data_IF_645087558544
#
_entry.id   IF_645087558544
#
_cell.length_a   1.000
_cell.length_b   1.000
_cell.length_c   1.000
_cell.angle_alpha   90.00
_cell.angle_beta   90.00
_cell.angle_gamma   90.00
#
_symmetry.space_group_name_H-M   'P 1'
#
loop_
_entity.id
_entity.type
_entity.pdbx_description
1 polymer ?
#
# COMPACT_ATOMS: atom_id res chain seq x y z
N UNK A 1 19.91 19.98 42.86
CA UNK A 1 20.28 20.34 41.73
C UNK A 1 20.62 19.22 40.62
N UNK A 2 20.25 17.79 41.01
CA UNK A 2 21.12 16.45 40.41
C UNK A 2 19.84 15.98 39.56
N UNK A 3 18.83 16.60 39.59
CA UNK A 3 17.63 15.73 38.76
C UNK A 3 17.91 15.96 37.61
N UNK A 4 17.71 16.77 36.85
CA UNK A 4 17.64 17.48 35.70
C UNK A 4 18.90 16.86 34.42
N UNK A 5 19.78 16.45 34.59
CA UNK A 5 21.27 15.83 33.57
C UNK A 5 20.87 14.27 33.29
N UNK A 6 20.42 13.47 33.59
CA UNK A 6 19.75 12.26 33.07
C UNK A 6 18.63 12.62 32.30
N UNK A 7 17.38 13.67 32.48
CA UNK A 7 16.37 13.58 31.59
C UNK A 7 16.77 14.70 30.53
N UNK A 8 17.43 14.94 30.29
CA UNK A 8 18.66 15.79 28.89
C UNK A 8 19.07 14.76 28.34
N UNK A 9 20.03 13.99 29.06
CA UNK A 9 20.58 12.93 28.31
C UNK A 9 19.68 11.81 27.60
N UNK A 10 18.48 11.60 28.40
CA UNK A 10 17.57 10.66 28.07
C UNK A 10 16.80 10.92 26.20
N UNK A 11 16.59 12.57 25.85
CA UNK A 11 15.86 13.15 25.32
C UNK A 11 16.61 13.55 24.49
N UNK A 12 18.12 13.45 24.41
CA UNK A 12 19.38 13.58 23.28
C UNK A 12 19.76 12.15 22.96
N UNK A 13 19.36 11.00 23.81
CA UNK A 13 19.36 9.97 23.21
C UNK A 13 18.08 9.04 22.62
N UNK A 14 17.33 9.58 22.60
CA UNK A 14 15.35 9.66 22.24
C UNK A 14 15.76 10.45 20.93
N UNK A 15 15.93 11.88 20.51
CA UNK A 15 16.15 12.39 19.50
C UNK A 15 17.33 11.69 18.61
N UNK A 16 18.39 11.16 19.16
CA UNK A 16 19.38 10.47 18.23
C UNK A 16 19.08 9.39 17.55
N UNK A 17 17.80 8.45 18.52
CA UNK A 17 17.08 7.46 17.92
C UNK A 17 16.24 7.51 16.72
N UNK A 18 15.54 8.40 17.36
CA UNK A 18 14.51 9.11 15.93
C UNK A 18 15.38 9.57 14.87
N UNK A 19 16.18 10.22 14.85
CA UNK A 19 16.97 10.60 13.92
C UNK A 19 17.44 9.49 12.80
N UNK A 20 18.18 8.35 13.62
CA UNK A 20 18.93 7.79 12.81
C UNK A 20 17.35 6.93 12.23
N UNK A 21 16.37 5.91 12.96
CA UNK A 21 15.95 5.38 12.67
C UNK A 21 15.11 6.26 11.02
N UNK A 22 14.21 7.66 10.85
CA UNK A 22 14.26 8.05 10.24
C UNK A 22 15.37 8.03 8.49
N UNK A 23 16.41 8.33 9.07
CA UNK A 23 17.03 7.70 8.13
C UNK A 23 17.55 6.70 7.40
N UNK A 24 17.70 5.78 8.11
CA UNK A 24 17.56 4.18 7.79
C UNK A 24 16.09 3.70 7.06
N UNK A 25 15.06 4.29 7.47
CA UNK A 25 13.72 4.02 7.08
C UNK A 25 13.86 4.94 5.38
N UNK A 26 14.99 6.39 5.02
CA UNK A 26 14.79 6.64 4.06
C UNK A 26 15.61 6.18 2.77
N UNK A 27 16.24 5.74 3.52
CA UNK A 27 17.69 4.53 2.84
C UNK A 27 17.13 3.09 2.43
N UNK A 28 16.35 2.99 2.89
CA UNK A 28 15.78 1.26 2.74
C UNK A 28 14.68 1.80 1.90
N UNK A 29 13.65 2.54 2.20
CA UNK A 29 12.77 2.89 1.02
C UNK A 29 12.96 3.18 -0.14
N UNK A 30 14.43 4.06 -0.03
CA UNK A 30 15.46 4.27 -1.68
C UNK A 30 15.56 2.99 -2.37
N UNK A 31 16.16 2.15 -1.44
CA UNK A 31 16.71 0.80 -2.27
C UNK A 31 15.17 0.42 -2.11
N UNK A 32 13.92 0.60 -1.99
CA UNK A 32 12.87 -0.73 -2.79
C UNK A 32 12.21 -0.27 -3.14
N UNK A 33 12.26 1.59 -3.68
CA UNK A 33 11.88 2.23 -5.22
C UNK A 33 12.76 1.77 -5.95
N UNK A 34 13.81 1.39 -5.51
CA UNK A 34 15.05 0.78 -6.86
C UNK A 34 14.97 -0.50 -7.60
N UNK A 35 14.79 -1.16 -6.49
CA UNK A 35 15.11 -2.69 -6.58
C UNK A 35 12.51 -2.90 -7.03
N UNK A 36 12.31 -2.18 -7.37
CA UNK A 36 10.72 -2.09 -8.00
C UNK A 36 10.97 -1.81 -9.13
N UNK A 37 11.56 -0.70 -9.20
CA UNK A 37 11.90 -0.20 -11.23
C UNK A 37 12.57 -1.03 -11.50
N UNK A 38 13.74 -1.45 -11.31
CA UNK A 38 14.85 -2.55 -11.85
C UNK A 38 13.87 -3.82 -11.44
N UNK A 39 12.62 -4.46 -11.24
CA UNK A 39 12.08 -5.78 -11.34
C UNK A 39 11.21 -5.81 -12.77
N UNK A 40 11.03 -4.50 -12.74
CA UNK A 40 10.27 -4.11 -14.48
C UNK A 40 10.73 -4.75 -15.46
N UNK A 41 11.54 -3.98 -16.00
CA UNK A 41 12.57 -4.19 -17.21
C UNK A 41 12.79 -6.03 -17.09
N UNK A 42 13.52 -6.32 -15.78
CA UNK A 42 13.98 -7.51 -15.73
C UNK A 42 13.01 -8.71 -15.62
N UNK A 43 11.27 -8.22 -15.22
CA UNK A 43 10.11 -9.46 -15.59
C UNK A 43 10.14 -9.33 -16.80
N UNK A 44 9.65 -8.14 -17.60
CA UNK A 44 9.92 -7.96 -19.24
C UNK A 44 10.02 -8.71 -19.94
N UNK A 45 11.80 -8.73 -19.27
CA UNK A 45 13.31 -9.58 -20.44
C UNK A 45 12.57 -11.64 -20.24
N UNK A 46 11.87 -11.34 -19.27
CA UNK A 46 11.60 -12.79 -18.70
C UNK A 46 10.57 -13.54 -19.30
N UNK A 47 9.71 -12.81 -19.01
CA UNK A 47 7.75 -13.14 -19.76
C UNK A 47 7.60 -12.66 -21.27
N UNK A 48 7.57 -11.65 -21.55
CA UNK A 48 6.78 -10.49 -22.45
C UNK A 48 5.53 -9.86 -22.27
N UNK A 49 5.57 -8.96 -22.51
CA UNK A 49 4.40 -7.73 -22.39
C UNK A 49 3.15 -8.26 -21.97
N UNK A 50 2.60 -9.47 -22.53
CA UNK A 50 1.27 -10.24 -22.53
C UNK A 50 1.20 -10.95 -20.96
N UNK A 51 1.99 -11.86 -20.98
CA UNK A 51 2.35 -12.11 -19.62
C UNK A 51 2.66 -11.82 -18.52
N UNK A 52 3.75 -10.38 -19.12
CA UNK A 52 3.36 -9.47 -17.86
C UNK A 52 2.71 -8.63 -17.22
N UNK A 53 1.10 -8.57 -18.29
CA UNK A 53 0.18 -7.98 -18.00
C UNK A 53 -0.99 -8.52 -17.32
N UNK A 54 -0.71 -9.86 -17.74
CA UNK A 54 -1.70 -11.26 -16.76
C UNK A 54 -1.08 -11.39 -15.28
N UNK A 55 0.04 -10.89 -15.40
CA UNK A 55 0.68 -11.29 -14.03
C UNK A 55 0.29 -9.86 -13.03
N UNK A 56 0.30 -9.17 -13.26
CA UNK A 56 0.09 -7.94 -13.03
C UNK A 56 -1.59 -7.69 -12.49
N UNK A 57 -1.89 -8.07 -13.55
CA UNK A 57 -3.59 -8.26 -13.06
C UNK A 57 -4.20 -9.25 -12.37
N UNK A 58 -3.61 -10.68 -12.05
CA UNK A 58 -3.70 -11.45 -10.88
C UNK A 58 -3.01 -11.43 -9.62
N UNK A 59 -2.21 -10.33 -9.78
CA UNK A 59 -1.31 -9.31 -8.25
C UNK A 59 -2.33 -8.93 -8.12
N UNK A 60 -2.71 -7.85 -8.94
CA UNK A 60 -3.61 -7.13 -8.05
C UNK A 60 -4.85 -7.74 -7.33
N UNK A 61 -5.48 -8.76 -8.17
CA UNK A 61 -6.97 -9.49 -7.35
C UNK A 61 -6.11 -9.92 -6.11
N UNK A 62 -5.06 -10.49 -5.71
CA UNK A 62 -4.81 -10.86 -4.80
C UNK A 62 -4.00 -10.29 -3.90
N UNK A 63 -3.45 -8.62 -3.94
CA UNK A 63 -3.59 -8.07 -3.09
C UNK A 63 -4.46 -7.58 -2.44
N UNK A 64 -5.66 -7.60 -2.88
CA UNK A 64 -6.95 -7.26 -2.47
C UNK A 64 -7.17 -7.90 -0.91
N UNK A 65 -6.83 -9.12 -0.86
CA UNK A 65 -6.98 -10.07 0.49
C UNK A 65 -5.92 -9.36 1.73
N UNK A 66 -4.43 -8.71 1.43
CA UNK A 66 -4.04 -8.49 2.18
C UNK A 66 -4.64 -6.79 2.75
N UNK A 67 -5.88 -6.43 2.38
CA UNK A 67 -6.41 -5.36 2.92
C UNK A 67 -7.47 -5.87 4.17
N UNK A 68 -7.50 -7.12 4.17
CA UNK A 68 -8.50 -7.35 5.44
C UNK A 68 -7.57 -8.20 6.29
N UNK A 69 -6.08 -8.18 6.57
CA UNK A 69 -5.75 -8.45 7.56
C UNK A 69 -4.89 -6.57 8.27
N UNK A 70 -5.35 -5.94 7.47
CA UNK A 70 -4.85 -4.35 8.13
C UNK A 70 -5.79 -4.11 9.69
N UNK A 71 -6.72 -4.86 9.54
CA UNK A 71 -7.58 -4.48 11.09
C UNK A 71 -6.73 -5.24 11.81
N UNK A 72 -6.48 -6.67 11.63
CA UNK A 72 -6.25 -7.53 12.91
C UNK A 72 -4.70 -6.87 13.54
N UNK A 73 -3.92 -6.54 12.37
CA UNK A 73 -2.42 -6.01 12.79
C UNK A 73 -2.31 -4.83 13.38
N UNK A 74 -3.54 -4.01 12.69
CA UNK A 74 -3.09 -2.59 13.68
C UNK A 74 -4.02 -2.29 14.82
N UNK A 75 -4.86 -3.38 15.09
CA UNK A 75 -5.60 -3.62 16.38
C UNK A 75 -3.98 -3.88 17.28
N UNK A 76 -3.44 -5.25 17.30
CA UNK A 76 -2.11 -5.85 17.89
C UNK A 76 -1.13 -4.83 17.78
N UNK A 77 -0.81 -4.00 16.89
CA UNK A 77 0.00 -3.40 16.92
C UNK A 77 0.00 -1.91 18.08
N UNK A 78 -1.33 -1.33 18.01
CA UNK A 78 -2.12 -0.26 19.35
C UNK A 78 -1.65 -0.68 20.57
N UNK A 79 -2.82 -2.44 20.87
CA UNK A 79 -3.11 -2.89 21.67
C UNK A 79 -1.69 -3.25 22.76
N UNK A 80 -0.74 -3.90 21.90
CA UNK A 80 0.73 -4.62 22.28
C UNK A 80 1.47 -3.24 22.50
N UNK A 81 1.73 -2.23 22.07
CA UNK A 81 2.68 -0.84 22.11
C UNK A 81 1.80 -0.77 23.53
N UNK A 82 0.32 -0.42 24.37
CA UNK A 82 -0.02 -0.15 25.08
C UNK A 82 0.45 -1.06 26.64
N UNK A 83 0.47 -2.49 26.33
CA UNK A 83 1.02 -3.46 26.77
C UNK A 83 2.35 -3.27 27.69
N UNK A 84 3.43 -2.91 26.27
CA UNK A 84 4.53 -2.55 26.39
C UNK A 84 4.98 -1.56 27.10
N UNK A 85 4.23 -0.06 27.04
CA UNK A 85 4.50 0.98 27.32
C UNK A 85 4.56 0.55 29.71
N UNK A 86 3.55 -0.56 29.30
CA UNK A 86 3.55 -0.33 30.89
C UNK A 86 3.89 -1.92 31.38
N UNK A 87 4.74 -2.20 30.87
CA UNK A 87 6.22 -3.21 31.04
C UNK A 87 4.79 -4.51 31.28
N UNK A 88 3.69 -4.64 30.87
CA UNK A 88 2.72 -6.23 30.61
C UNK A 88 3.40 -7.05 29.35
N UNK A 89 4.38 -7.79 29.51
CA UNK A 89 4.92 -8.66 28.59
C UNK A 89 3.40 -9.92 28.54
N UNK A 90 2.83 -10.48 29.77
CA UNK A 90 2.28 -11.78 29.94
C UNK A 90 0.46 -11.31 29.10
N UNK A 91 0.15 -10.05 29.11
CA UNK A 91 -0.77 -9.52 28.56
C UNK A 91 0.04 -9.44 27.07
N UNK A 92 1.05 -8.70 26.74
CA UNK A 92 1.57 -8.79 25.39
C UNK A 92 1.39 -10.42 24.33
N UNK A 93 1.95 -11.06 25.02
CA UNK A 93 1.66 -12.33 25.14
C UNK A 93 0.60 -13.38 24.18
N UNK A 94 -0.12 -12.70 25.30
CA UNK A 94 -1.82 -13.11 24.79
C UNK A 94 -2.49 -12.46 23.36
N UNK A 95 -1.75 -11.31 23.59
CA UNK A 95 -2.46 -10.43 22.44
C UNK A 95 -1.56 -11.32 21.27
N UNK A 96 -0.86 -11.55 21.28
CA UNK A 96 0.45 -11.72 19.80
C UNK A 96 -0.13 -13.48 19.44
N UNK A 97 -0.13 -14.01 20.34
CA UNK A 97 -0.71 -15.72 20.53
C UNK A 97 -2.07 -15.40 19.57
N UNK A 98 -3.27 -14.92 20.36
CA UNK A 98 -4.59 -14.81 20.12
C UNK A 98 -4.58 -14.25 18.64
N UNK A 99 -3.79 -13.08 18.35
CA UNK A 99 -3.87 -12.93 16.84
C UNK A 99 -3.18 -13.91 16.02
N UNK A 100 -2.29 -14.33 16.05
CA UNK A 100 -2.14 -15.85 15.43
C UNK A 100 -3.01 -16.93 15.33
N UNK A 101 -3.24 -16.56 16.38
CA UNK A 101 -4.72 -18.10 16.12
C UNK A 101 -6.25 -17.56 15.30
N UNK A 102 -6.00 -16.27 15.39
CA UNK A 102 -7.16 -15.64 14.51
C UNK A 102 -7.00 -15.54 12.74
N UNK A 103 -5.53 -15.25 12.50
CA UNK A 103 -4.76 -15.48 11.30
C UNK A 103 -5.58 -16.93 10.79
N UNK A 104 -5.11 -17.71 11.58
CA UNK A 104 -5.27 -19.26 11.27
C UNK A 104 -6.99 -19.69 11.12
N UNK A 105 -7.73 -19.17 12.27
CA UNK A 105 -8.96 -19.92 12.19
C UNK A 105 -10.07 -18.75 11.36
N UNK A 106 -9.37 -17.55 10.68
CA UNK A 106 -10.61 -16.62 9.39
C UNK A 106 -9.57 -17.40 8.35
N UNK A 107 -8.51 -16.64 7.97
CA UNK A 107 -7.97 -16.88 7.00
C UNK A 107 -7.61 -17.87 6.03
N UNK A 108 -7.66 -18.96 7.22
CA UNK A 108 -7.47 -20.36 6.38
C UNK A 108 -8.37 -21.13 5.43
N UNK A 109 -9.88 -21.25 6.63
CA UNK A 109 -10.99 -21.40 5.65
C UNK A 109 -10.84 -20.29 4.67
N UNK A 110 -10.76 -18.91 4.77
CA UNK A 110 -11.72 -18.44 3.68
C UNK A 110 -10.50 -18.64 2.28
N UNK A 111 -9.20 -18.97 2.50
CA UNK A 111 -8.21 -19.10 1.81
C UNK A 111 -8.21 -20.54 0.97
N UNK A 112 -9.06 -21.48 2.05
CA UNK A 112 -9.21 -22.85 1.43
C UNK A 112 -10.64 -22.77 0.30
N UNK A 113 -11.17 -21.74 0.38
CA UNK A 113 -12.92 -21.32 0.23
C UNK A 113 -12.20 -21.28 -1.34
N UNK A 114 -11.51 -20.00 -1.19
CA UNK A 114 -11.40 -19.70 -2.56
C UNK A 114 -10.54 -20.16 -3.42
N UNK A 115 -9.83 -20.74 -3.22
CA UNK A 115 -8.91 -21.87 -3.82
C UNK A 115 -9.59 -22.95 -4.09
N UNK A 116 -11.08 -23.35 -3.94
CA UNK A 116 -12.07 -24.09 -3.88
C UNK A 116 -12.79 -23.31 -5.29
N UNK A 117 -12.79 -22.35 -5.12
CA UNK A 117 -13.60 -21.70 -6.00
C UNK A 117 -12.54 -21.01 -7.50
N UNK A 118 -11.44 -21.07 -7.52
CA UNK A 118 -11.01 -20.69 -8.73
C UNK A 118 -11.34 -21.75 -9.76
N UNK A 119 -11.34 -22.85 -9.95
CA UNK A 119 -11.13 -23.81 -11.05
C UNK A 119 -12.94 -23.50 -11.69
N UNK A 120 -13.68 -23.02 -10.92
CA UNK A 120 -14.83 -22.50 -11.50
C UNK A 120 -15.04 -21.68 -12.35
N UNK A 121 -14.08 -20.68 -12.26
CA UNK A 121 -14.47 -19.48 -13.01
C UNK A 121 -13.46 -19.53 -14.16
N UNK A 122 -14.60 -18.70 -15.35
CA UNK A 122 -13.69 -18.54 -16.66
C UNK A 122 -13.08 -17.55 -16.83
N UNK A 123 -11.60 -17.79 -16.29
CA UNK A 123 -10.85 -16.51 -16.20
C UNK A 123 -9.82 -16.14 -17.39
N UNK A 124 -9.95 -17.13 -18.23
CA UNK A 124 -9.73 -16.22 -19.65
C UNK A 124 -10.57 -15.25 -20.30
N UNK A 125 -11.78 -15.57 -20.08
CA UNK A 125 -12.83 -14.52 -20.32
C UNK A 125 -12.92 -13.38 -19.38
N UNK A 126 -12.93 -13.56 -18.21
CA UNK A 126 -12.92 -12.47 -17.27
C UNK A 126 -11.38 -11.77 -17.55
N UNK A 127 -10.56 -12.28 -18.13
CA UNK A 127 -9.25 -11.46 -18.16
C UNK A 127 -8.51 -10.71 -19.57
N UNK A 128 -9.32 -11.27 -20.55
CA UNK A 128 -9.39 -11.20 -21.83
C UNK A 128 -8.24 -11.57 -22.32
N UNK A 129 -7.81 -12.94 -22.11
CA UNK A 129 -6.71 -13.34 -23.07
C UNK A 129 -7.09 -14.91 -23.57
N UNK A 130 -6.10 -14.98 -24.37
CA UNK A 130 -6.47 -16.82 -24.71
C UNK A 130 -6.38 -18.09 -24.06
N UNK A 131 -7.64 -18.56 -24.30
CA UNK A 131 -8.09 -19.63 -23.53
C UNK A 131 -6.34 -20.72 -23.01
N UNK A 132 -5.24 -20.68 -24.31
CA UNK A 132 -4.54 -21.30 -23.83
C UNK A 132 -3.79 -21.45 -23.03
N UNK A 133 -3.69 -20.05 -21.93
CA UNK A 133 -3.30 -19.62 -20.55
C UNK A 133 -4.38 -19.79 -19.67
N UNK A 134 -5.74 -20.57 -19.35
CA UNK A 134 -6.53 -21.14 -18.24
C UNK A 134 -5.84 -21.54 -17.63
N UNK A 135 -5.00 -22.68 -18.04
CA UNK A 135 -4.46 -23.91 -16.50
C UNK A 135 -3.56 -22.87 -15.92
N UNK A 136 -3.26 -22.49 -16.63
CA UNK A 136 -1.00 -21.45 -16.16
C UNK A 136 -2.22 -20.47 -15.27
N UNK A 137 -3.08 -19.75 -15.69
CA UNK A 137 -3.57 -18.97 -14.60
C UNK A 137 -3.95 -19.43 -13.49
N UNK A 138 -4.74 -20.65 -13.30
CA UNK A 138 -4.95 -21.23 -12.47
C UNK A 138 -4.08 -22.10 -11.15
N UNK A 139 -2.85 -22.69 -11.89
CA UNK A 139 -2.11 -22.75 -11.23
C UNK A 139 -1.42 -21.77 -10.50
N UNK A 140 -1.24 -20.29 -11.02
CA UNK A 140 -0.34 -18.95 -10.59
C UNK A 140 -1.52 -17.91 -9.48
N UNK A 141 -2.61 -18.42 -9.73
CA UNK A 141 -3.67 -18.24 -8.97
C UNK A 141 -3.57 -18.99 -7.15
N UNK A 142 -3.47 -20.30 -7.05
CA UNK A 142 -3.13 -21.45 -6.81
C UNK A 142 -2.05 -20.97 -5.50
N UNK A 143 -0.83 -20.25 -6.38
CA UNK A 143 0.84 -19.72 -5.42
C UNK A 143 0.09 -18.73 -5.00
N UNK A 144 -0.38 -17.66 -5.52
CA UNK A 144 -0.63 -16.66 -5.51
C UNK A 144 -1.38 -16.39 -3.55
N UNK A 145 -2.79 -17.22 -3.63
CA UNK A 145 -4.21 -17.31 -2.88
C UNK A 145 -3.04 -17.58 -1.44
N UNK A 146 -2.24 -19.41 -1.96
CA UNK A 146 -1.47 -19.77 -0.57
C UNK A 146 -0.35 -18.63 -0.30
N UNK A 147 0.62 -17.86 -1.02
CA UNK A 147 1.58 -17.22 -0.68
C UNK A 147 0.92 -15.98 0.34
N UNK A 148 -0.74 -15.27 -0.35
CA UNK A 148 -0.50 -14.40 0.67
C UNK A 148 -1.41 -15.18 2.11
N UNK A 149 -1.72 -15.98 2.18
CA UNK A 149 -1.93 -16.63 3.69
C UNK A 149 -0.89 -16.92 4.43
N UNK A 150 0.30 -17.23 3.65
CA UNK A 150 1.59 -17.14 4.85
C UNK A 150 2.04 -16.06 4.87
N UNK A 151 1.82 -15.22 3.85
CA UNK A 151 2.36 -13.60 4.03
C UNK A 151 1.76 -12.29 5.12
N UNK A 152 0.35 -12.90 5.28
CA UNK A 152 -0.48 -12.33 6.57
C UNK A 152 -0.10 -13.15 7.98
N UNK A 153 0.59 -14.26 8.10
CA UNK A 153 0.32 -15.09 9.13
C UNK A 153 1.82 -15.00 9.70
N UNK A 154 2.81 -14.65 9.04
CA UNK A 154 4.14 -14.07 9.06
C UNK A 154 4.43 -12.36 9.22
N UNK A 155 3.35 -11.81 8.39
CA UNK A 155 3.80 -10.49 8.71
C UNK A 155 2.86 -9.80 10.37
N UNK A 156 2.46 -10.38 11.19
CA UNK A 156 2.15 -10.56 12.38
C UNK A 156 2.75 -9.79 12.79
N UNK A 157 4.63 -10.49 12.97
CA UNK A 157 5.82 -10.27 13.06
C UNK A 157 5.66 -8.53 12.79
N UNK A 158 5.67 -8.10 11.48
CA UNK A 158 5.50 -6.62 11.44
C UNK A 158 4.84 -5.67 12.36
N UNK A 159 3.76 -6.25 13.22
CA UNK A 159 2.85 -5.26 14.08
C UNK A 159 3.37 -5.52 15.26
N UNK A 160 4.13 -6.64 15.82
CA UNK A 160 4.80 -6.47 16.64
C UNK A 160 6.03 -5.97 16.67
N UNK A 161 6.94 -6.02 15.78
CA UNK A 161 7.94 -5.45 15.22
C UNK A 161 7.90 -3.42 15.76
N UNK A 162 6.32 -2.96 14.85
CA UNK A 162 5.89 -1.52 15.10
C UNK A 162 5.48 -1.46 16.43
N UNK A 163 4.73 -2.14 17.23
CA UNK A 163 5.00 -1.88 18.35
C UNK A 163 5.95 -1.86 19.56
N UNK A 164 6.97 -2.32 19.07
CA UNK A 164 8.40 -1.68 19.72
C UNK A 164 8.89 -0.66 19.29
N UNK A 165 8.54 0.21 18.44
CA UNK A 165 8.90 1.22 17.64
C UNK A 165 9.69 1.11 16.76
N UNK A 166 10.50 0.00 16.18
CA UNK A 166 11.35 -0.73 15.38
C UNK A 166 10.97 -0.47 13.65
N UNK A 167 10.31 0.71 13.52
CA UNK A 167 9.54 1.00 11.97
C UNK A 167 10.50 0.82 11.20
N UNK A 168 11.62 0.91 11.29
CA UNK A 168 13.13 0.12 10.19
C UNK A 168 12.91 -0.77 9.85
N UNK A 169 13.14 -1.84 10.86
CA UNK A 169 13.37 -3.08 11.13
C UNK A 169 12.07 -3.67 9.94
N UNK A 170 10.84 -2.93 10.42
CA UNK A 170 10.00 -3.58 9.53
C UNK A 170 9.75 -3.02 8.44
N UNK A 171 10.48 -2.28 7.41
CA UNK A 171 10.88 -1.80 6.32
C UNK A 171 11.30 -2.43 5.75
N UNK A 172 12.64 -2.99 6.52
CA UNK A 172 13.99 -3.94 6.29
C UNK A 172 13.20 -5.02 5.47
N UNK A 173 12.33 -5.62 6.26
CA UNK A 173 11.45 -6.88 5.58
C UNK A 173 10.85 -6.90 4.76
N UNK A 174 10.11 -6.07 3.77
CA UNK A 174 9.71 -5.66 2.40
C UNK A 174 10.88 -5.54 1.73
N UNK A 175 11.71 -4.76 2.41
CA UNK A 175 13.35 -4.29 0.89
C UNK A 175 14.04 -5.34 0.79
N UNK A 176 13.96 -6.74 1.42
CA UNK A 176 14.74 -7.80 1.68
C UNK A 176 13.85 -8.87 0.53
N UNK A 177 12.40 -8.49 1.35
CA UNK A 177 11.62 -9.19 0.32
C UNK A 177 11.70 -9.41 -1.26
N UNK A 178 11.34 -7.79 -1.71
CA UNK A 178 11.84 -7.07 -2.91
C UNK A 178 13.36 -7.43 -3.61
N UNK A 179 14.25 -7.61 -2.65
CA UNK A 179 15.35 -7.71 -3.01
C UNK A 179 15.55 -9.73 -3.69
N UNK A 180 15.36 -9.92 -2.69
CA UNK A 180 15.18 -11.85 -2.71
C UNK A 180 14.75 -11.90 -3.99
N UNK A 181 13.48 -11.59 -4.29
CA UNK A 181 12.55 -11.32 -5.50
C UNK A 181 13.38 -11.12 -7.41
N UNK A 182 13.58 -9.30 -6.80
CA UNK A 182 15.02 -9.49 -7.77
C UNK A 182 15.99 -10.52 -8.27
N UNK A 183 16.71 -10.44 -7.59
CA UNK A 183 17.62 -12.04 -7.56
C UNK A 183 16.88 -13.18 -8.12
N UNK A 184 15.80 -13.67 -7.59
CA UNK A 184 15.60 -15.14 -7.97
C UNK A 184 14.57 -14.84 -9.70
N UNK A 185 14.24 -13.66 -9.68
CA UNK A 185 13.34 -13.64 -11.46
C UNK A 185 15.16 -13.56 -11.95
N UNK A 186 15.90 -12.55 -11.89
CA UNK A 186 17.64 -12.46 -12.55
C UNK A 186 17.83 -14.00 -12.95
N UNK A 187 17.94 -15.28 -11.69
CA UNK A 187 18.42 -16.61 -11.74
C UNK A 187 17.54 -17.12 -12.75
N UNK A 188 15.86 -17.11 -12.86
CA UNK A 188 14.89 -17.46 -14.29
C UNK A 188 15.24 -17.02 -15.39
N UNK A 189 15.97 -15.95 -15.52
CA UNK A 189 16.31 -15.24 -17.09
C UNK A 189 17.44 -16.15 -17.19
N UNK A 190 18.72 -16.59 -16.50
CA UNK A 190 19.47 -17.63 -16.69
C UNK A 190 19.52 -19.05 -16.84
N UNK A 191 18.21 -19.45 -16.02
CA UNK A 191 18.32 -21.09 -15.59
C UNK A 191 17.02 -21.69 -16.48
N UNK A 192 15.84 -21.03 -17.03
CA UNK A 192 14.15 -21.35 -16.92
C UNK A 192 13.69 -20.51 -18.42
N UNK A 193 13.39 -21.79 -19.12
CA UNK A 193 12.00 -20.63 -20.18
C UNK A 193 11.31 -20.09 -19.56
N UNK A 194 10.83 -18.85 -20.18
CA UNK A 194 10.21 -17.53 -20.09
C UNK A 194 8.73 -18.84 -19.34
N UNK A 195 8.53 -18.38 -18.44
CA UNK A 195 6.92 -18.90 -17.51
C UNK A 195 6.07 -17.99 -16.35
N UNK A 196 4.97 -17.88 -16.85
CA UNK A 196 3.88 -17.01 -15.83
C UNK A 196 4.42 -17.88 -14.61
N UNK A 197 4.38 -19.28 -14.06
CA UNK A 197 4.50 -19.68 -13.16
C UNK A 197 5.98 -19.33 -12.45
N UNK A 198 7.06 -19.71 -12.89
CA UNK A 198 8.45 -19.82 -12.48
C UNK A 198 8.15 -17.35 -12.13
N UNK A 199 7.47 -16.94 -12.47
CA UNK A 199 7.42 -15.61 -11.68
C UNK A 199 6.44 -15.50 -10.77
N UNK A 200 5.54 -16.68 -10.96
CA UNK A 200 4.48 -16.58 -9.54
C UNK A 200 5.18 -16.59 -8.23
N UNK A 201 6.43 -18.03 -8.98
CA UNK A 201 6.44 -18.72 -7.49
C UNK A 201 7.75 -17.51 -7.06
N UNK A 202 8.56 -16.88 -7.60
CA UNK A 202 9.84 -16.32 -7.40
C UNK A 202 9.89 -15.01 -6.66
N UNK A 203 8.24 -14.25 -7.00
CA UNK A 203 8.00 -12.94 -6.32
C UNK A 203 6.85 -13.25 -5.25
N UNK A 204 6.25 -14.39 -5.15
CA UNK A 204 5.67 -14.91 -4.20
C UNK A 204 6.08 -14.96 -2.87
N UNK A 205 7.30 -16.27 -3.01
CA UNK A 205 8.05 -17.20 -2.01
C UNK A 205 9.02 -15.95 -1.10
N UNK A 206 9.48 -15.21 -2.03
CA UNK A 206 10.40 -14.20 -1.66
C UNK A 206 10.37 -13.52 -0.15
N UNK A 207 8.85 -13.10 -0.07
CA UNK A 207 8.64 -12.20 1.06
C UNK A 207 8.39 -13.29 2.19
N UNK A 208 8.22 -14.49 2.18
CA UNK A 208 7.65 -15.55 3.11
C UNK A 208 8.89 -15.76 3.37
N UNK A 209 9.91 -16.42 2.72
CA UNK A 209 11.12 -16.31 3.30
C UNK A 209 11.59 -15.30 4.12
N UNK A 210 11.70 -14.16 3.57
CA UNK A 210 12.38 -13.31 4.75
C UNK A 210 11.89 -13.11 6.00
N UNK A 211 10.24 -13.30 5.76
CA UNK A 211 9.68 -12.99 7.17
C UNK A 211 9.72 -14.43 8.23
N UNK A 212 9.80 -15.01 7.19
CA UNK A 212 9.72 -16.61 7.60
C UNK A 212 11.24 -16.36 8.73
N UNK A 213 12.45 -16.38 8.27
CA UNK A 213 13.50 -16.36 8.54
C UNK A 213 13.57 -15.20 10.04
N UNK A 214 12.93 -14.32 9.69
CA UNK A 214 12.71 -13.21 10.93
C UNK A 214 11.95 -13.40 11.90
N UNK A 215 10.79 -14.31 11.70
CA UNK A 215 9.76 -14.31 12.79
C UNK A 215 11.05 -15.44 13.55
N UNK A 216 11.33 -16.63 13.19
CA UNK A 216 12.28 -17.37 13.59
C UNK A 216 13.31 -16.74 14.47
N UNK A 217 14.13 -15.91 14.19
CA UNK A 217 15.03 -15.36 14.98
C UNK A 217 14.87 -14.08 16.01
N UNK A 218 13.71 -13.61 15.40
CA UNK A 218 13.51 -12.60 16.52
C UNK A 218 12.94 -13.43 17.31
N UNK A 219 11.85 -14.16 17.53
CA UNK A 219 11.19 -14.39 18.81
C UNK A 219 11.71 -15.46 19.39
N UNK A 220 12.94 -16.44 18.54
CA UNK A 220 13.77 -16.99 19.69
C UNK A 220 14.32 -16.10 21.02
N UNK A 221 14.95 -14.73 20.56
CA UNK A 221 15.97 -13.55 21.10
C UNK A 221 15.20 -12.37 21.48
N UNK A 222 14.74 -11.67 20.40
CA UNK A 222 14.64 -10.08 20.89
C UNK A 222 13.31 -10.07 21.42
N UNK A 223 12.12 -10.33 21.01
CA UNK A 223 10.74 -10.71 21.26
C UNK A 223 10.46 -12.03 21.87
N UNK A 224 11.03 -12.72 22.60
CA UNK A 224 10.88 -13.86 23.29
C UNK A 224 9.98 -13.83 24.43
N UNK A 225 9.82 -12.71 25.08
CA UNK A 225 8.69 -12.20 26.43
C UNK A 225 7.00 -12.52 25.52
N UNK A 226 7.19 -12.18 24.16
CA UNK A 226 6.04 -12.25 23.70
C UNK A 226 5.92 -12.92 22.43
N UNK A 227 6.71 -13.85 22.55
CA UNK A 227 6.80 -15.05 21.51
C UNK A 227 5.53 -15.72 21.49
N UNK A 228 5.02 -15.95 20.55
CA UNK A 228 3.61 -16.57 20.16
C UNK A 228 3.32 -17.93 20.39
N UNK A 229 2.36 -18.70 21.55
CA UNK A 229 2.34 -19.76 22.34
C UNK A 229 1.05 -20.05 22.29
N UNK A 230 0.63 -21.69 21.82
CA UNK A 230 -0.80 -21.98 21.98
C UNK A 230 -1.38 -21.83 23.09
N UNK A 231 -0.71 -22.42 24.31
CA UNK A 231 -1.26 -22.10 25.58
C UNK A 231 -1.21 -20.52 26.39
N UNK A 232 -1.22 -19.45 25.70
CA UNK A 232 -1.71 -17.79 25.76
C UNK A 232 -2.70 -17.77 24.87
N UNK A 233 -3.07 -18.51 23.79
CA UNK A 233 -4.60 -17.96 23.30
C UNK A 233 -5.85 -17.76 24.17
N UNK A 234 -6.53 -16.62 24.36
CA UNK A 234 -7.47 -15.65 24.82
C UNK A 234 -8.87 -15.33 23.88
N UNK A 235 -9.88 -16.18 23.98
CA UNK A 235 -10.88 -15.92 23.35
C UNK A 235 -11.84 -14.76 23.21
N UNK A 236 -11.55 -14.05 24.81
CA UNK A 236 -11.73 -12.91 25.11
C UNK A 236 -11.59 -11.87 23.95
N UNK A 237 -10.23 -12.08 24.13
CA UNK A 237 -9.29 -10.44 23.39
C UNK A 237 -9.55 -10.82 21.78
N UNK A 238 -10.19 -11.81 21.09
CA UNK A 238 -10.38 -11.51 19.56
C UNK A 238 -11.61 -10.54 19.65
N UNK A 239 -12.69 -10.37 20.13
CA UNK A 239 -13.15 -9.26 20.41
C UNK A 239 -12.86 -7.67 20.28
N UNK A 240 -12.03 -7.52 21.33
CA UNK A 240 -11.11 -6.22 21.61
C UNK A 240 -10.61 -6.03 20.17
N UNK A 241 -9.79 -7.14 19.34
CA UNK A 241 -8.67 -6.78 18.41
C UNK A 241 -9.70 -6.66 16.79
N UNK A 242 -10.73 -7.34 17.08
CA UNK A 242 -11.52 -7.04 15.93
C UNK A 242 -12.64 -6.06 15.91
N UNK A 243 -12.92 -5.02 16.73
CA UNK A 243 -13.69 -4.33 16.82
C UNK A 243 -12.76 -3.23 16.23
N UNK A 244 -11.54 -2.71 16.27
CA UNK A 244 -10.82 -2.20 16.27
C UNK A 244 -10.38 -2.36 14.45
N UNK A 245 -10.18 -3.34 14.42
CA UNK A 245 -9.74 -3.87 12.83
C UNK A 245 -11.15 -3.46 11.66
N UNK A 246 -12.31 -3.59 12.25
CA UNK A 246 -13.05 -3.91 11.37
C UNK A 246 -13.71 -1.99 10.89
N UNK A 247 -13.58 -1.09 11.80
CA UNK A 247 -13.22 0.47 11.59
C UNK A 247 -12.15 0.64 9.84
N UNK A 248 -11.20 0.32 10.20
CA UNK A 248 -9.87 0.47 9.45
C UNK A 248 -9.66 -0.10 7.77
N UNK A 249 -10.59 -1.66 7.93
CA UNK A 249 -11.26 -2.54 6.85
C UNK A 249 -12.58 -1.68 6.36
N UNK A 250 -13.01 -0.78 6.57
CA UNK A 250 -14.06 -0.09 6.11
C UNK A 250 -13.91 0.77 5.21
N UNK A 251 -12.57 1.64 5.33
CA UNK A 251 -11.59 2.71 5.06
C UNK A 251 -10.84 2.30 3.61
N UNK A 252 -10.07 0.45 3.82
CA UNK A 252 -9.62 0.27 2.92
C UNK A 252 -10.13 -0.60 1.99
N UNK A 253 -11.47 -0.63 2.03
CA UNK A 253 -12.56 -0.78 1.10
C UNK A 253 -12.28 -0.07 -0.42
N UNK A 254 -12.61 1.58 0.21
CA UNK A 254 -11.54 2.41 -0.78
C UNK A 254 -10.97 1.91 -1.65
N UNK A 255 -9.75 1.65 -0.68
CA UNK A 255 -8.23 1.60 -1.80
C UNK A 255 -8.34 0.31 -2.54
N UNK A 256 -9.21 -0.46 -1.81
CA UNK A 256 -8.99 -1.84 -3.29
C UNK A 256 -10.01 -1.38 -4.15
N UNK A 257 -11.43 -0.78 -4.43
CA UNK A 257 -12.28 -0.73 -5.34
C UNK A 257 -11.78 0.72 -6.06
N UNK A 258 -11.28 1.92 -5.75
CA UNK A 258 -10.68 2.64 -6.68
C UNK A 258 -9.13 2.37 -7.58
N UNK A 259 -8.58 2.01 -6.65
CA UNK A 259 -6.69 1.59 -7.29
C UNK A 259 -6.60 0.22 -7.83
N UNK A 260 -7.21 -0.56 -6.82
CA UNK A 260 -6.64 -2.40 -6.82
C UNK A 260 -7.73 -3.30 -8.26
N UNK A 261 -8.42 -2.79 -8.53
CA UNK A 261 -9.52 -3.16 -9.24
C UNK A 261 -9.48 -2.55 -10.89
N UNK A 262 -8.38 -1.43 -11.40
CA UNK A 262 -7.78 -0.59 -12.38
C UNK A 262 -7.71 -1.43 -13.00
N UNK A 263 -6.56 -2.60 -12.93
CA UNK A 263 -5.78 -3.33 -13.72
C UNK A 263 -7.12 -4.67 -14.10
N UNK A 264 -8.15 -4.94 -13.39
CA UNK A 264 -8.71 -6.03 -13.58
C UNK A 264 -10.03 -5.18 -15.09
N UNK A 265 -10.36 -4.09 -14.56
CA UNK A 265 -11.17 -3.76 -15.62
C UNK A 265 -10.24 -3.47 -16.95
N UNK A 266 -8.97 -2.55 -17.03
CA UNK A 266 -8.91 -2.55 -17.95
C UNK A 266 -8.30 -3.43 -18.62
N UNK A 267 -7.38 -4.99 -18.23
CA UNK A 267 -7.56 -6.08 -18.82
C UNK A 267 -8.64 -6.91 -19.52
N UNK A 268 -10.24 -6.63 -18.84
CA UNK A 268 -11.31 -6.89 -18.97
C UNK A 268 -11.92 -6.16 -19.97
N UNK A 269 -11.71 -5.05 -20.57
CA UNK A 269 -12.01 -4.37 -21.22
C UNK A 269 -11.23 -4.35 -22.98
N UNK A 270 -10.18 -4.49 -22.51
CA UNK A 270 -8.67 -3.84 -23.41
C UNK A 270 -7.49 -5.42 -23.86
N UNK A 271 -7.91 -5.72 -22.95
CA UNK A 271 -6.20 -7.25 -22.57
C UNK A 271 -5.55 -6.45 -21.58
N UNK A 272 -4.54 -7.99 -21.73
CA UNK A 272 -3.42 -7.62 -20.83
C UNK A 272 -2.00 -6.77 -20.81
N UNK A 273 -1.82 -6.93 -22.57
CA UNK A 273 -1.27 -5.16 -23.22
C UNK A 273 -1.35 -4.37 -22.18
N UNK A 274 -2.50 -3.49 -22.37
CA UNK A 274 -2.95 -2.71 -21.95
C UNK A 274 -2.86 -1.88 -20.37
N UNK A 275 -2.59 -3.60 -19.45
CA UNK A 275 -2.24 -3.09 -18.53
C UNK A 275 -0.71 -3.22 -18.13
N UNK A 276 -0.05 -3.40 -18.92
CA UNK A 276 1.84 -3.92 -18.74
C UNK A 276 2.05 -2.02 -18.98
N UNK A 277 1.25 -1.17 -20.36
CA UNK A 277 1.44 -0.15 -20.42
C UNK A 277 1.03 0.72 -19.63
N UNK A 278 -0.34 0.94 -18.72
CA UNK A 278 -0.92 1.52 -17.82
C UNK A 278 0.08 1.65 -16.41
N UNK A 279 0.63 0.04 -16.28
CA UNK A 279 1.73 0.39 -15.17
C UNK A 279 2.59 0.95 -15.35
N UNK A 280 3.83 0.74 -16.64
CA UNK A 280 4.72 1.10 -16.72
C UNK A 280 5.02 2.87 -16.46
N UNK A 281 3.50 3.19 -17.18
CA UNK A 281 3.31 4.56 -16.66
C UNK A 281 2.94 5.15 -15.43
N UNK A 282 2.73 4.08 -15.02
CA UNK A 282 1.73 4.88 -13.24
C UNK A 282 2.97 4.51 -12.21
N UNK A 283 3.70 3.91 -12.64
CA UNK A 283 4.87 3.32 -11.91
C UNK A 283 5.84 4.59 -11.78
N UNK A 284 6.52 4.83 -13.38
CA UNK A 284 6.92 6.01 -13.68
C UNK A 284 6.96 7.08 -12.64
N UNK A 285 5.38 7.80 -13.30
CA UNK A 285 4.63 9.35 -12.42
C UNK A 285 4.77 9.24 -10.88
N UNK A 286 4.39 8.14 -10.70
CA UNK A 286 4.28 7.89 -8.93
C UNK A 286 5.50 8.15 -8.15
N UNK A 287 6.69 7.79 -8.87
CA UNK A 287 7.84 8.33 -7.91
C UNK A 287 7.54 10.02 -7.36
N UNK A 288 7.26 10.97 -8.34
CA UNK A 288 6.54 12.30 -8.14
C UNK A 288 5.48 12.37 -6.68
N UNK A 289 4.64 11.63 -6.77
CA UNK A 289 4.06 11.17 -5.45
C UNK A 289 4.59 10.73 -4.23
N UNK A 290 5.46 9.47 -4.68
CA UNK A 290 6.09 9.18 -3.32
C UNK A 290 7.17 10.12 -2.81
N UNK A 291 7.62 10.91 -3.28
CA UNK A 291 8.64 12.24 -3.03
C UNK A 291 7.53 12.67 -2.12
N UNK A 292 6.58 13.54 -2.84
CA UNK A 292 5.52 14.33 -1.74
C UNK A 292 5.36 13.64 -0.71
N UNK A 293 4.60 12.43 -0.46
CA UNK A 293 4.48 11.51 0.85
C UNK A 293 5.50 11.88 1.74
N UNK A 294 6.67 11.43 1.32
CA UNK A 294 7.62 12.16 2.60
C UNK A 294 7.66 13.44 3.56
N UNK A 295 7.05 14.55 2.50
CA UNK A 295 6.98 15.80 3.07
C UNK A 295 5.85 15.72 3.80
N UNK A 296 5.21 15.43 3.03
CA UNK A 296 3.57 14.80 4.03
C UNK A 296 3.34 14.25 4.85
N UNK A 297 4.05 13.11 5.15
CA UNK A 297 4.03 12.15 6.88
C UNK A 297 4.14 13.24 8.05
N UNK A 298 4.95 14.46 7.77
CA UNK A 298 5.39 14.41 8.93
C UNK A 298 4.12 15.56 9.41
N UNK A 299 3.40 16.13 8.70
CA UNK A 299 2.15 17.11 8.66
C UNK A 299 1.30 16.61 9.27
N UNK A 300 0.76 15.56 9.42
CA UNK A 300 -0.18 14.79 10.28
C UNK A 300 -0.41 15.07 11.77
N UNK A 301 1.03 14.59 12.44
CA UNK A 301 1.02 15.20 13.83
C UNK A 301 1.07 16.86 13.98
N UNK A 302 1.93 17.00 12.94
CA UNK A 302 1.91 18.36 13.28
C UNK A 302 0.57 19.15 13.13
N UNK A 303 -0.22 18.89 12.44
CA UNK A 303 -1.50 19.59 12.63
C UNK A 303 -2.26 19.19 13.61
N UNK A 304 -2.65 17.98 14.15
CA UNK A 304 -2.84 17.50 15.24
C UNK A 304 -2.70 18.60 16.18
N UNK A 305 -1.12 18.20 16.19
CA UNK A 305 -1.01 19.51 17.37
C UNK A 305 -1.15 21.17 17.56
N UNK A 306 -1.00 21.55 15.92
CA UNK A 306 -1.50 22.55 15.57
C UNK A 306 -3.24 22.84 16.30
N UNK A 307 -4.19 21.83 15.80
CA UNK A 307 -5.51 21.83 15.89
C UNK A 307 -5.45 21.61 17.58
N UNK A 308 -4.94 20.83 18.16
CA UNK A 308 -5.18 20.78 19.72
C UNK A 308 -4.93 22.06 20.61
N UNK A 309 -3.62 23.04 19.60
CA UNK A 309 -3.72 24.06 20.56
C UNK A 309 -4.40 25.48 20.05
N UNK A 310 -5.49 25.56 19.01
CA UNK A 310 -5.72 26.50 18.30
C UNK A 310 -4.94 27.18 17.99
N UNK A 311 -4.22 26.73 16.89
CA UNK A 311 -2.99 27.71 16.43
C UNK A 311 -3.36 27.52 14.57
N UNK A 312 -4.72 28.42 14.27
CA UNK A 312 -4.79 28.57 13.49
C UNK A 312 -4.22 29.36 12.08
N UNK A 313 -3.10 30.45 12.90
CA UNK A 313 -2.24 31.09 12.05
C UNK A 313 -1.17 29.80 11.68
N UNK A 314 -0.81 29.22 11.99
CA UNK A 314 0.59 28.37 11.85
C UNK A 314 -0.16 27.57 11.04
N UNK A 315 -1.31 26.91 10.77
CA UNK A 315 -1.84 25.67 9.98
C UNK A 315 -2.17 26.59 8.84
N UNK A 316 -2.26 27.79 8.89
CA UNK A 316 -2.72 28.34 7.30
C UNK A 316 -1.61 28.85 6.64
N UNK A 317 -0.20 29.08 7.39
CA UNK A 317 0.87 29.06 6.95
C UNK A 317 1.38 28.36 6.18
N UNK A 318 1.40 26.92 7.22
CA UNK A 318 1.84 25.96 6.54
C UNK A 318 1.07 25.36 5.13
N UNK A 319 -0.33 25.38 5.74
CA UNK A 319 -0.86 25.10 4.28
C UNK A 319 -0.60 26.11 3.00
N UNK A 320 -0.26 27.05 2.65
CA UNK A 320 0.34 28.08 1.85
C UNK A 320 1.83 27.73 1.59
N UNK A 321 2.23 27.24 2.48
CA UNK A 321 4.11 26.83 2.13
C UNK A 321 3.45 25.52 1.14
N UNK A 322 2.50 24.32 1.71
CA UNK A 322 2.31 23.14 1.41
C UNK A 322 2.00 23.41 -0.22
N UNK A 323 1.11 24.36 -0.64
CA UNK A 323 0.48 24.77 -1.92
C UNK A 323 1.38 24.96 -2.75
N UNK A 324 2.85 25.61 -2.32
CA UNK A 324 3.69 26.06 -3.14
C UNK A 324 4.87 24.40 -3.54
N UNK A 325 4.99 24.04 -2.53
CA UNK A 325 5.84 22.66 -2.26
C UNK A 325 4.43 21.65 -3.52
N UNK A 326 3.41 21.78 -3.37
CA UNK A 326 2.58 20.95 -4.69
C UNK A 326 3.09 21.73 -5.49
N UNK A 327 2.79 22.89 -6.12
CA UNK A 327 3.46 23.38 -8.08
C UNK A 327 4.41 23.19 -7.96
N UNK A 328 5.21 23.06 -7.48
CA UNK A 328 6.99 22.11 -7.70
C UNK A 328 6.47 20.91 -8.05
N UNK A 329 5.57 19.72 -7.28
CA UNK A 329 5.68 18.58 -7.36
C UNK A 329 5.03 18.47 -9.26
N UNK A 330 3.78 19.67 -9.12
CA UNK A 330 3.36 19.34 -10.57
C UNK A 330 4.03 20.27 -11.31
N UNK A 331 5.03 21.31 -11.99
CA UNK A 331 6.23 21.27 -12.51
C UNK A 331 6.70 19.92 -12.48
N UNK A 332 7.30 19.02 -11.77
CA UNK A 332 7.76 18.22 -11.57
C UNK A 332 7.57 16.99 -12.76
N UNK A 333 6.45 17.18 -12.33
CA UNK A 333 5.23 15.54 -13.53
C UNK A 333 5.45 15.96 -14.40
N UNK A 334 4.95 17.46 -14.80
CA UNK A 334 5.00 17.75 -16.35
C UNK A 334 6.05 17.20 -16.76
N UNK A 335 7.48 18.14 -16.71
CA UNK A 335 9.07 17.33 -16.75
C UNK A 335 8.94 16.17 -17.21
N UNK A 336 8.35 15.44 -16.14
CA UNK A 336 8.53 13.51 -16.27
C UNK A 336 7.83 13.22 -17.23
N UNK A 337 6.54 14.41 -17.75
CA UNK A 337 5.55 13.69 -18.72
C UNK A 337 6.62 14.19 -20.30
N UNK A 338 7.18 15.31 -20.41
CA UNK A 338 8.13 15.61 -21.44
C UNK A 338 9.27 14.54 -21.76
N UNK A 339 10.24 13.88 -20.67
CA UNK A 339 11.45 12.79 -20.91
C UNK A 339 10.81 11.69 -20.96
N UNK A 340 9.23 11.39 -20.74
CA UNK A 340 8.93 10.39 -20.35
C UNK A 340 9.08 9.46 -21.73
N UNK A 341 9.12 9.36 -23.45
CA UNK A 341 9.40 8.44 -23.98
C UNK A 341 10.95 8.14 -24.23
N UNK A 342 12.02 9.18 -23.97
CA UNK A 342 13.04 8.79 -24.21
C UNK A 342 13.45 7.75 -22.41
N UNK A 343 12.39 8.21 -21.05
CA UNK A 343 12.69 7.28 -19.97
C UNK A 343 12.57 5.88 -20.47
N UNK A 344 11.39 5.55 -21.11
CA UNK A 344 10.45 4.30 -21.22
C UNK A 344 11.36 3.43 -22.13
N UNK A 345 12.07 4.21 -23.51
CA UNK A 345 12.87 3.48 -24.25
C UNK A 345 13.74 2.88 -23.18
N UNK A 346 14.81 3.75 -22.66
CA UNK A 346 15.64 3.50 -21.08
C UNK A 346 15.32 2.03 -20.89
N UNK A 347 14.91 2.25 -19.99
CA UNK A 347 13.94 1.34 -18.99
C UNK A 347 13.58 0.15 -19.23
N UNK A 348 12.42 0.01 -19.84
CA UNK A 348 12.06 -1.17 -20.57
C UNK A 348 12.26 -1.24 -22.21
N UNK A 349 12.85 -0.67 -22.66
CA UNK A 349 13.49 -1.06 -23.97
C UNK A 349 12.05 -0.85 -25.33
N UNK A 350 12.44 -0.87 -26.14
CA UNK A 350 11.77 -0.76 -27.65
C UNK A 350 10.58 -2.25 -27.55
N UNK A 351 10.33 -2.99 -27.15
CA UNK A 351 9.55 -4.34 -26.27
C UNK A 351 8.51 -3.80 -26.08
N UNK A 352 8.20 -2.52 -25.43
CA UNK A 352 6.92 -1.72 -25.08
C UNK A 352 6.35 -0.54 -25.50
N UNK A 353 6.10 -0.05 -26.27
CA UNK A 353 5.24 1.11 -26.54
C UNK A 353 4.14 1.64 -25.17
N UNK A 354 4.78 2.40 -24.88
CA UNK A 354 3.46 3.61 -23.94
C UNK A 354 3.18 4.43 -24.62
N UNK A 355 1.66 4.36 -25.02
CA UNK A 355 1.27 5.93 -25.67
C UNK A 355 1.25 7.10 -24.74
N UNK A 356 1.85 8.09 -25.39
CA UNK A 356 1.70 9.59 -24.82
C UNK A 356 0.57 9.58 -24.65
N UNK A 357 -0.63 9.71 -24.95
CA UNK A 357 -1.78 9.82 -24.35
C UNK A 357 -2.58 9.15 -22.99
N UNK A 358 -1.40 7.58 -22.63
CA UNK A 358 -1.36 7.04 -21.24
C UNK A 358 -0.72 8.11 -20.39
N UNK A 359 0.20 8.05 -20.47
CA UNK A 359 0.95 8.91 -20.02
C UNK A 359 0.16 10.24 -19.67
N UNK A 360 -0.44 10.90 -20.46
CA UNK A 360 -0.90 12.62 -19.93
C UNK A 360 -1.96 12.16 -19.27
N UNK A 361 -2.69 11.13 -19.43
CA UNK A 361 -4.20 10.99 -18.63
C UNK A 361 -3.66 10.53 -17.24
N UNK A 362 -2.73 9.43 -16.93
CA UNK A 362 -2.12 9.11 -15.86
C UNK A 362 -1.50 10.54 -15.00
N UNK A 363 -0.77 11.39 -15.80
CA UNK A 363 -0.17 12.80 -15.09
C UNK A 363 -1.23 13.42 -14.37
N UNK A 364 -2.31 13.56 -15.08
CA UNK A 364 -3.57 14.40 -15.12
C UNK A 364 -4.17 13.56 -13.06
N UNK A 365 -4.26 13.29 -13.52
CA UNK A 365 -4.76 11.95 -12.40
C UNK A 365 -3.63 11.88 -11.07
N UNK A 366 -2.33 11.54 -11.32
CA UNK A 366 -1.16 12.14 -10.35
C UNK A 366 -1.41 13.03 -9.98
N UNK A 367 -1.53 14.55 -10.85
CA UNK A 367 -2.07 15.77 -10.35
C UNK A 367 -2.49 15.85 -9.30
N UNK A 368 -4.19 15.67 -9.56
CA UNK A 368 -5.25 15.61 -8.48
C UNK A 368 -5.28 14.57 -7.47
N UNK A 369 -4.85 13.26 -7.58
CA UNK A 369 -4.53 12.43 -6.56
C UNK A 369 -3.07 13.45 -5.50
N UNK A 370 -2.27 13.86 -5.51
CA UNK A 370 -1.26 14.22 -4.81
C UNK A 370 -1.80 15.81 -4.33
N UNK A 371 -3.09 16.14 -4.76
CA UNK A 371 -3.70 17.50 -4.02
C UNK A 371 -4.56 16.71 -2.93
N UNK A 372 -5.27 15.57 -3.64
CA UNK A 372 -6.84 14.91 -2.28
C UNK A 372 -5.55 14.15 -1.40
N UNK A 373 -4.33 14.21 -1.57
CA UNK A 373 -3.20 13.19 -0.46
C UNK A 373 -3.10 14.37 0.47
N UNK A 374 -2.81 15.63 -0.09
CA UNK A 374 -2.13 16.92 0.68
C UNK A 374 -3.43 17.34 1.74
N UNK A 375 -4.69 17.46 1.28
CA UNK A 375 -6.07 17.55 1.88
C UNK A 375 -5.91 16.50 2.97
N UNK A 376 -6.48 15.10 2.48
CA UNK A 376 -6.68 14.26 3.65
C UNK A 376 -5.84 14.02 4.63
N UNK A 377 -4.05 14.15 4.45
CA UNK A 377 -3.09 14.22 5.23
C UNK A 377 -3.41 15.78 6.57
N UNK A 378 -4.03 16.52 5.96
CA UNK A 378 -4.21 17.76 6.96
C UNK A 378 -5.32 16.94 7.66
N UNK A 379 -6.77 17.21 7.14
CA UNK A 379 -8.03 16.58 7.45
C UNK A 379 -7.76 15.20 8.33
N UNK A 380 -6.92 14.06 8.37
CA UNK A 380 -6.81 13.12 9.53
C UNK A 380 -5.96 13.30 10.77
N UNK A 381 -5.36 14.90 9.83
CA UNK A 381 -4.30 15.38 11.88
C UNK A 381 -5.18 15.75 12.14
N UNK A 382 -6.68 16.56 11.49
CA UNK A 382 -7.73 17.53 12.73
C UNK A 382 -8.15 16.38 13.46
N UNK A 383 -8.43 15.10 12.35
CA UNK A 383 -9.47 14.59 13.25
C UNK A 383 -10.91 14.13 12.09
N UNK A 384 -11.26 15.62 11.16
CA UNK A 384 -12.33 15.41 10.42
C UNK A 384 -12.69 14.70 9.61
N UNK A 385 -12.84 13.66 9.80
CA UNK A 385 -12.65 12.01 8.95
C UNK A 385 -14.14 12.22 8.32
N UNK A 386 -15.14 12.16 9.21
CA UNK A 386 -17.06 11.69 9.24
C UNK A 386 -17.26 12.27 7.47
N UNK A 387 -17.23 13.00 6.46
CA UNK A 387 -17.34 14.03 5.49
C UNK A 387 -16.13 13.22 4.84
N UNK A 388 -15.02 13.22 4.89
CA UNK A 388 -14.15 12.04 3.95
C UNK A 388 -14.53 11.01 3.84
N UNK A 389 -14.98 10.08 4.50
CA UNK A 389 -15.74 8.69 4.48
C UNK A 389 -17.03 8.95 3.64
N UNK A 390 -18.01 9.46 4.45
CA UNK A 390 -18.80 9.80 3.41
C UNK A 390 -19.11 9.66 1.84
N UNK A 391 -18.19 10.79 1.39
CA UNK A 391 -18.10 11.17 0.05
C UNK A 391 -17.34 9.66 -0.57
N UNK A 392 -16.03 9.73 -0.30
CA UNK A 392 -15.31 8.07 -0.53
C UNK A 392 -16.28 7.01 -0.60
N UNK A 393 -17.20 7.15 -0.21
CA UNK A 393 -18.43 5.68 0.20
C UNK A 393 -19.46 5.87 -1.20
N UNK A 394 -19.25 6.97 -1.44
CA UNK A 394 -20.46 7.74 -2.56
C UNK A 394 -19.61 7.33 -3.95
N UNK A 395 -18.02 7.75 -4.05
CA UNK A 395 -17.48 7.44 -4.94
C UNK A 395 -17.00 5.88 -5.50
N UNK A 396 -16.85 5.23 -4.22
CA UNK A 396 -17.06 3.78 -4.36
C UNK A 396 -18.26 3.27 -5.33
N UNK A 397 -18.95 3.59 -4.81
CA UNK A 397 -20.67 3.02 -5.68
C UNK A 397 -20.28 3.53 -7.55
N UNK A 398 -19.82 4.77 -7.87
CA UNK A 398 -20.05 5.50 -9.28
C UNK A 398 -18.67 5.08 -9.70
N UNK A 399 -17.49 4.85 -9.17
CA UNK A 399 -16.25 3.87 -9.54
C UNK A 399 -16.59 3.50 -11.04
N UNK A 400 -17.14 2.21 -10.59
CA UNK A 400 -17.21 0.65 -11.52
C UNK A 400 -17.82 1.17 -12.44
N UNK A 401 -19.08 1.31 -12.30
CA UNK A 401 -19.97 1.96 -13.58
C UNK A 401 -19.31 3.01 -14.58
N UNK A 402 -18.54 3.76 -13.72
CA UNK A 402 -18.21 4.99 -14.94
C UNK A 402 -16.74 4.74 -15.48
N UNK A 403 -15.78 3.51 -14.80
CA UNK A 403 -15.13 2.79 -15.54
C UNK A 403 -15.05 2.09 -16.44
N UNK A 404 -15.95 1.25 -16.66
CA UNK A 404 -16.94 0.59 -17.33
C UNK A 404 -17.45 1.50 -18.45
N UNK A 405 -18.15 2.66 -18.26
CA UNK A 405 -18.54 3.46 -19.60
C UNK A 405 -17.60 4.11 -20.31
N UNK A 406 -16.72 4.49 -19.35
CA UNK A 406 -15.77 5.35 -20.30
C UNK A 406 -14.52 4.16 -20.86
N UNK A 407 -14.44 2.93 -20.00
CA UNK A 407 -13.30 2.19 -20.68
C UNK A 407 -13.55 1.69 -21.93
N UNK A 408 -15.47 1.22 -22.09
CA UNK A 408 -15.95 0.56 -23.15
C UNK A 408 -15.90 1.74 -24.93
N UNK A 409 -15.32 3.22 -24.50
CA UNK A 409 -15.61 4.24 -25.33
C UNK A 409 -14.17 4.49 -25.50
N UNK A 410 -13.23 4.25 -24.76
CA UNK A 410 -11.85 5.05 -24.94
C UNK A 410 -10.72 4.46 -24.29
N UNK A 411 -11.10 2.95 -24.24
CA UNK A 411 -9.94 1.90 -23.56
C UNK A 411 -9.79 2.28 -22.57
N UNK A 412 -8.22 1.65 -22.24
CA UNK A 412 -7.90 1.89 -20.78
C UNK A 412 -7.56 3.12 -20.13
N UNK A 413 -7.16 4.36 -21.28
CA UNK A 413 -7.77 5.70 -20.45
C UNK A 413 -8.86 6.06 -19.92
N UNK A 414 -9.67 5.65 -20.60
CA UNK A 414 -11.17 5.78 -20.23
C UNK A 414 -11.35 5.24 -18.38
N UNK A 415 -11.06 4.18 -18.72
CA UNK A 415 -10.92 3.19 -16.78
C UNK A 415 -10.44 4.70 -15.72
N UNK A 416 -9.05 4.98 -16.41
CA UNK A 416 -8.14 6.26 -15.47
C UNK A 416 -9.15 7.93 -15.26
N UNK A 417 -9.82 7.93 -16.21
CA UNK A 417 -10.72 9.32 -16.61
C UNK A 417 -11.71 8.93 -15.28
N UNK A 418 -12.10 7.92 -15.46
CA UNK A 418 -13.47 7.40 -13.90
C UNK A 418 -12.71 7.51 -12.59
N UNK A 419 -11.56 7.51 -12.92
CA UNK A 419 -10.77 7.73 -11.48
C UNK A 419 -10.17 9.70 -11.17
N UNK A 420 -10.05 10.26 -12.40
CA UNK A 420 -9.90 11.51 -12.62
C UNK A 420 -11.41 12.25 -12.00
N UNK A 421 -12.14 11.98 -12.53
CA UNK A 421 -13.71 12.71 -12.39
C UNK A 421 -14.11 12.27 -10.80
N UNK A 422 -13.59 11.15 -9.98
CA UNK A 422 -13.80 11.11 -8.35
C UNK A 422 -13.05 11.88 -8.14
N UNK A 423 -11.78 11.95 -8.15
CA UNK A 423 -10.89 12.65 -7.58
C UNK A 423 -10.50 13.92 -7.68
N UNK A 424 -11.50 14.51 -8.51
CA UNK A 424 -12.02 16.03 -8.83
C UNK A 424 -13.04 16.55 -7.79
N UNK A 425 -13.80 15.55 -7.65
CA UNK A 425 -14.78 15.93 -6.60
C UNK A 425 -14.36 15.64 -4.91
N UNK A 426 -13.45 14.83 -4.91
CA UNK A 426 -12.76 14.81 -3.64
C UNK A 426 -11.88 15.67 -3.68
N UNK A 427 -10.87 16.51 -4.59
CA UNK A 427 -10.21 17.89 -4.75
C UNK A 427 -10.97 18.83 -4.17
N UNK A 428 -12.00 19.15 -4.60
CA UNK A 428 -13.07 20.50 -4.44
C UNK A 428 -13.78 20.33 -3.07
N UNK A 429 -13.60 19.16 -2.59
CA UNK A 429 -14.43 18.99 -1.58
C UNK A 429 -13.56 18.90 -0.08
N UNK A 430 -12.74 18.49 -0.44
CA UNK A 430 -11.80 18.56 0.68
C UNK A 430 -10.79 19.79 0.99
N UNK A 431 -10.64 20.56 -0.02
CA UNK A 431 -10.42 21.83 -0.16
C UNK A 431 -11.17 22.84 0.43
N UNK A 432 -12.60 22.76 0.15
CA UNK A 432 -13.12 23.91 1.10
C UNK A 432 -13.36 23.03 1.97
N UNK A 433 -12.99 21.72 2.81
CA UNK A 433 -13.27 21.67 4.42
C UNK A 433 -12.18 22.19 4.75
N UNK A 434 -10.90 21.94 4.61
CA UNK A 434 -9.82 22.76 5.17
C UNK A 434 -9.61 23.73 5.25
N UNK A 435 -10.42 24.86 4.09
CA UNK A 435 -10.16 26.41 4.11
C UNK A 435 -11.54 26.53 5.48
N UNK A 436 -12.55 26.04 5.30
CA UNK A 436 -13.60 26.30 6.54
C UNK A 436 -13.27 25.95 8.08
N UNK A 437 -11.93 24.79 7.91
CA UNK A 437 -11.10 24.65 9.02
C UNK A 437 -9.93 25.98 9.65
N UNK A 438 -9.57 25.74 8.58
CA UNK A 438 -8.30 26.81 8.83
C UNK A 438 -8.90 28.38 8.96
N UNK A 439 -9.95 28.94 8.86
CA UNK A 439 -10.43 29.80 8.83
C UNK A 439 -11.96 29.94 10.01
N UNK A 440 -11.82 29.15 10.79
CA UNK A 440 -12.71 28.96 11.38
C UNK A 440 -14.33 28.76 11.64
N UNK A 441 -14.57 28.35 10.35
CA UNK A 441 -15.46 28.78 9.73
C UNK A 441 -16.86 27.71 9.63
N UNK A 442 -15.94 26.30 10.22
CA UNK A 442 -16.33 24.64 9.81
C UNK A 442 -17.57 24.45 11.01
N UNK A 443 -18.30 24.21 10.68
CA UNK A 443 -18.78 23.87 11.66
C UNK A 443 -20.28 22.20 11.25
N UNK A 444 -20.45 21.57 12.29
CA UNK A 444 -21.42 20.28 11.42
C UNK A 444 -20.61 19.05 11.20
N UNK A 445 -20.94 18.75 9.56
CA UNK A 445 -19.98 17.20 8.88
C UNK A 445 -18.40 18.18 8.82
N UNK A 446 -18.39 18.98 8.35
CA UNK A 446 -17.25 19.95 8.01
C UNK A 446 -16.34 20.00 9.10
N UNK A 447 -16.45 19.33 10.58
CA UNK A 447 -15.77 19.41 11.14
C UNK A 447 -15.46 18.04 12.42
N UNK A 448 -16.38 16.95 11.71
CA UNK A 448 -16.50 15.97 12.47
C UNK A 448 -15.18 14.53 12.12
#
# INVERSE_FOLDING_TARGET
>A
MMLNINKVFSENNRSSQIKKNIAGSIAIKGISILTSLLLVPLTLNYVNKELYGIWLTLSSIVLWLNFFDIGFTLGLKNKLAVALAVKNYINGKYLVSTTYYMMIIIFLPLCLLILFIIPFLNWPSILNVSPAYGNDIIKVLYILITSVFFQMFFNVLGAVVSAYQKVALSSLFIMLGQVLSLLLVYILTLIAPPSLLGLAVAISISPIIILCIFSVYLYKNQFKEVSPSYKFVDKKKIKELFSMGVKFFIIQIQVIVLYQSTNVIISNIVGPEAVTEYNIAYKYLNIATMLFNIVLTPLWPAFTDAYTLKDYQWMRNIYKKMCYVYISVVFGILMLVIISPYIYSLWVGDNVEVPVSMTIVIAVFIIINSWDSLQVTMINGIGAVKLQTFIVLIGLLFHIPLAFFFGNKIGAQGVILSMICINIIYAIIFTIQINKIINKKAFGLWIK
#
